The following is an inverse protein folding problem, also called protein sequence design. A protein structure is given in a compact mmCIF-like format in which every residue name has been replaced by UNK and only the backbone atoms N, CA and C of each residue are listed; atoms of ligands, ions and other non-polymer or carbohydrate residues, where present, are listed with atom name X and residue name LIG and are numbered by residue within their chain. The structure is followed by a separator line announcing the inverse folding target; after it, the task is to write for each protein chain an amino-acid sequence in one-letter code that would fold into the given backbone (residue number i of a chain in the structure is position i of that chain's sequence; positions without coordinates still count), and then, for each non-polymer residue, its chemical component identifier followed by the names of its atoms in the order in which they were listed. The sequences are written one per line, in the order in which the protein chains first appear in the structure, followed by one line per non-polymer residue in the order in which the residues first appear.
data_IF_559642571438
#
_entry.id   IF_559642571438
#
_cell.length_a   1.000
_cell.length_b   1.000
_cell.length_c   1.000
_cell.angle_alpha   90.00
_cell.angle_beta   90.00
_cell.angle_gamma   90.00
#
_symmetry.space_group_name_H-M   'P 1'
#
loop_
_entity.id
_entity.type
_entity.pdbx_description
1 polymer ?
#
# COMPACT_ATOMS: atom_id res chain seq x y z
N UNK A 1 3.78 12.70 15.88
CA UNK A 1 2.24 13.19 14.87
C UNK A 1 3.13 14.06 13.91
N UNK A 2 3.40 13.33 12.71
CA UNK A 2 4.01 13.93 11.50
C UNK A 2 3.26 14.88 11.48
N UNK A 3 4.59 15.71 11.29
CA UNK A 3 4.40 17.47 10.67
C UNK A 3 5.63 17.32 9.22
N UNK A 4 4.80 18.83 8.83
CA UNK A 4 5.84 18.91 7.32
C UNK A 4 6.06 17.97 6.30
N UNK A 5 7.01 17.45 5.84
CA UNK A 5 7.14 16.71 4.72
C UNK A 5 7.86 15.97 5.03
N UNK A 6 7.06 14.03 5.22
CA UNK A 6 7.85 12.99 5.52
C UNK A 6 7.55 11.98 4.10
N UNK A 7 8.74 11.12 4.54
CA UNK A 7 9.24 10.11 3.84
C UNK A 7 8.85 8.48 5.03
N UNK A 8 7.52 7.87 3.87
CA UNK A 8 7.73 6.26 4.91
C UNK A 8 8.50 5.02 3.65
N UNK A 9 9.34 5.02 4.66
CA UNK A 9 9.46 3.78 3.59
C UNK A 9 9.44 1.61 3.82
N UNK A 10 9.67 1.01 3.02
CA UNK A 10 9.57 -0.32 3.60
C UNK A 10 9.96 -0.88 2.27
N UNK A 11 10.30 -2.50 2.95
CA UNK A 11 10.97 -2.91 1.39
C UNK A 11 9.91 -4.13 1.74
N UNK A 12 9.33 -4.68 0.63
CA UNK A 12 8.49 -6.44 1.25
C UNK A 12 9.27 -7.22 -0.32
N UNK A 13 8.88 -8.38 0.09
CA UNK A 13 8.88 -9.60 -0.34
C UNK A 13 8.22 -10.73 -0.28
N UNK A 14 7.66 -11.64 -1.03
CA UNK A 14 6.95 -12.78 -1.27
C UNK A 14 7.38 -14.03 -0.69
N UNK A 15 6.60 -14.40 0.35
CA UNK A 15 6.91 -15.67 1.31
C UNK A 15 6.87 -16.81 0.14
N UNK A 16 8.38 -17.53 -0.20
CA UNK A 16 7.54 -18.69 -0.88
C UNK A 16 7.45 -19.82 -0.46
N UNK A 17 7.16 -19.88 0.99
CA UNK A 17 6.86 -20.92 1.76
C UNK A 17 5.04 -20.54 1.95
N UNK A 18 4.54 -19.55 2.05
CA UNK A 18 3.44 -19.08 2.27
C UNK A 18 2.62 -18.38 1.36
N UNK A 19 2.69 -18.52 -0.02
CA UNK A 19 2.08 -17.95 -1.91
C UNK A 19 1.20 -17.09 -1.02
N UNK A 20 0.90 -15.96 -1.37
CA UNK A 20 -0.52 -15.42 -1.74
C UNK A 20 -1.50 -16.12 -2.56
N UNK A 21 -2.54 -16.19 -1.94
CA UNK A 21 -3.56 -16.58 -3.48
C UNK A 21 -4.22 -15.09 -3.44
N UNK A 22 -3.74 -15.07 -4.99
CA UNK A 22 -3.83 -13.91 -6.16
C UNK A 22 -5.76 -13.48 -6.20
N UNK A 23 -6.41 -14.38 -5.63
CA UNK A 23 -7.83 -14.23 -5.95
C UNK A 23 -8.36 -13.45 -5.34
N UNK A 24 -7.56 -13.12 -3.65
CA UNK A 24 -8.06 -12.48 -3.16
C UNK A 24 -7.36 -11.14 -2.76
N UNK A 25 -7.70 -10.09 -2.73
CA UNK A 25 -7.36 -8.65 -2.35
C UNK A 25 -6.03 -8.93 -0.86
N UNK A 26 -5.14 -8.16 -1.22
CA UNK A 26 -4.01 -8.18 0.53
C UNK A 26 -4.16 -6.41 0.03
N UNK A 27 -4.01 -6.16 1.58
CA UNK A 27 -3.64 -4.96 1.95
C UNK A 27 -2.16 -4.67 2.89
N UNK A 28 -1.47 -3.85 2.28
CA UNK A 28 -0.07 -3.71 3.40
C UNK A 28 0.05 -2.45 3.85
N UNK A 29 1.07 -2.04 4.90
CA UNK A 29 1.98 -1.21 5.24
C UNK A 29 0.54 0.44 5.13
N UNK A 30 -0.71 0.05 5.72
CA UNK A 30 -1.62 0.90 5.82
C UNK A 30 -1.28 2.05 6.77
N UNK A 31 -1.43 3.61 5.94
CA UNK A 31 -1.67 4.84 7.67
C UNK A 31 -2.91 5.37 7.24
N UNK A 32 -3.47 5.14 8.38
CA UNK A 32 -4.76 5.49 8.40
C UNK A 32 -5.48 6.83 9.55
N UNK A 33 -6.32 7.05 9.07
CA UNK A 33 -6.84 8.13 9.75
C UNK A 33 -7.87 7.46 11.13
N UNK A 34 -8.35 8.62 11.85
CA UNK A 34 -9.44 7.83 12.87
C UNK A 34 -10.62 7.32 11.90
N UNK A 35 -11.19 8.16 10.91
CA UNK A 35 -12.06 7.73 10.02
C UNK A 35 -12.23 6.36 9.68
N UNK A 36 -11.75 5.44 9.21
CA UNK A 36 -10.80 3.99 8.49
C UNK A 36 -10.44 4.38 7.45
N UNK A 37 -10.62 5.58 6.91
CA UNK A 37 -9.63 5.39 5.19
C UNK A 37 -8.26 5.77 5.90
N UNK A 38 -7.67 5.36 4.36
CA UNK A 38 -6.29 5.40 4.80
C UNK A 38 -5.55 6.29 3.72
N UNK A 39 -4.68 7.43 4.62
CA UNK A 39 -3.88 8.28 3.87
C UNK A 39 -3.21 7.47 2.18
N UNK A 40 -2.80 6.49 2.43
CA UNK A 40 -2.28 5.71 1.38
C UNK A 40 -2.27 4.37 1.90
N UNK A 41 -2.56 3.27 1.01
CA UNK A 41 -1.85 2.11 1.24
C UNK A 41 -1.28 1.48 0.14
N UNK A 42 -0.86 0.13 0.19
CA UNK A 42 -0.36 -1.19 -0.50
C UNK A 42 -1.25 -2.15 -0.83
N UNK A 43 -1.41 -2.59 -2.13
CA UNK A 43 -2.29 -3.66 -2.41
C UNK A 43 -1.83 -4.75 -3.43
N UNK A 44 -1.98 -6.28 -3.00
CA UNK A 44 -1.83 -6.73 -4.28
C UNK A 44 -3.08 -8.13 -4.14
N UNK A 45 -3.31 -8.88 -5.44
CA UNK A 45 -4.05 -9.75 -5.51
C UNK A 45 -4.81 -8.90 -6.34
N UNK A 46 -6.25 -9.43 -6.17
CA UNK A 46 -7.60 -9.27 -7.24
C UNK A 46 -8.54 -8.31 -6.35
N UNK A 47 -8.45 -6.69 -6.44
CA UNK A 47 -9.33 -5.58 -5.82
C UNK A 47 -10.90 -6.41 -5.36
N UNK A 48 -11.09 -6.01 -4.23
CA UNK A 48 -12.50 -6.63 -3.60
C UNK A 48 -13.44 -6.20 -3.98
N UNK A 49 -14.41 -6.41 -4.32
CA UNK A 49 -15.59 -6.05 -5.41
C UNK A 49 -16.45 -6.62 -4.94
N UNK A 50 -17.81 -5.79 -4.81
CA UNK A 50 -19.42 -6.69 -4.96
C UNK A 50 -20.39 -5.05 -5.97
N UNK A 51 -20.88 -5.81 -7.08
CA UNK A 51 -20.49 -7.34 -7.42
C UNK A 51 -19.87 -7.89 -7.53
N UNK A 52 -19.36 -9.11 -7.87
CA UNK A 52 -18.12 -10.17 -7.73
C UNK A 52 -17.99 -9.52 -9.24
N UNK A 53 -16.57 -8.75 -9.63
CA UNK A 53 -15.89 -8.48 -10.35
C UNK A 53 -14.74 -9.65 -10.85
N UNK A 54 -15.31 -11.03 -11.24
CA UNK A 54 -14.63 -11.91 -11.69
C UNK A 54 -13.71 -11.39 -13.52
N UNK A 55 -13.18 -11.34 -13.61
CA UNK A 55 -11.64 -12.28 -13.71
C UNK A 55 -10.52 -11.48 -13.11
N UNK A 56 -9.22 -12.74 -13.17
CA UNK A 56 -8.04 -12.16 -12.60
C UNK A 56 -7.76 -10.86 -13.12
N UNK A 57 -7.54 -9.88 -11.98
CA UNK A 57 -6.93 -8.54 -12.23
C UNK A 57 -6.02 -8.86 -13.03
N UNK A 58 -5.67 -8.21 -14.21
CA UNK A 58 -4.32 -8.36 -15.48
C UNK A 58 -3.53 -8.12 -14.30
N UNK A 59 -3.51 -7.18 -13.52
CA UNK A 59 -2.35 -6.91 -12.30
C UNK A 59 -2.57 -7.53 -11.01
N UNK A 60 -3.17 -8.47 -10.53
CA UNK A 60 -3.00 -9.01 -9.19
C UNK A 60 -1.89 -9.77 -9.07
N UNK A 61 -0.88 -10.07 -9.61
CA UNK A 61 0.11 -10.22 -9.73
C UNK A 61 1.81 -9.01 -9.20
N UNK A 62 0.97 -7.61 -9.11
CA UNK A 62 1.12 -6.55 -8.90
C UNK A 62 1.41 -5.70 -7.86
N UNK A 63 1.94 -5.25 -7.22
CA UNK A 63 2.01 -4.25 -6.54
C UNK A 63 1.23 -2.85 -6.58
N UNK A 64 0.27 -2.31 -6.19
CA UNK A 64 -0.58 -1.33 -6.38
C UNK A 64 -0.12 -0.11 -4.94
N UNK A 65 -0.44 1.06 -5.45
CA UNK A 65 -0.22 2.16 -4.36
C UNK A 65 -0.97 3.09 -4.75
N UNK A 66 -2.45 2.61 -3.41
CA UNK A 66 -4.16 3.47 -3.64
C UNK A 66 -3.73 4.76 -2.69
N UNK A 67 -4.70 5.65 -3.21
CA UNK A 67 -5.03 6.94 -2.42
C UNK A 67 -5.74 7.02 -1.11
N UNK A 68 -6.67 7.70 -0.73
CA UNK A 68 -7.31 8.21 0.21
C UNK A 68 -8.72 7.83 -0.29
N UNK A 69 -8.90 7.01 -1.63
CA UNK A 69 -9.83 6.67 -2.05
C UNK A 69 -10.39 5.15 -2.26
N UNK A 70 -8.92 4.44 -2.20
CA UNK A 70 -8.90 2.89 -2.43
C UNK A 70 -8.56 3.36 -4.08
N UNK A 71 -8.26 4.41 -4.81
CA UNK A 71 -7.76 3.60 -6.37
C UNK A 71 -6.61 3.79 -6.35
N UNK A 72 -6.14 2.82 -7.27
CA UNK A 72 -5.05 2.97 -7.80
C UNK A 72 -4.07 3.60 -8.49
N UNK A 73 -3.34 4.69 -8.02
CA UNK A 73 -2.61 5.66 -8.43
C UNK A 73 -1.13 4.98 -9.19
N UNK A 74 -0.81 3.62 -8.44
CA UNK A 74 0.55 3.43 -9.79
C UNK A 74 0.51 1.95 -9.30
N UNK A 75 0.92 1.28 -10.22
CA UNK A 75 1.23 0.19 -10.08
C UNK A 75 1.96 -0.60 -11.03
N UNK A 76 2.80 -2.12 -10.15
CA UNK A 76 4.21 -2.02 -10.46
C UNK A 76 3.91 -3.89 -10.51
N UNK A 77 5.53 -4.45 -11.00
CA UNK A 77 5.48 -6.10 -11.18
C UNK A 77 5.90 -6.12 -9.46
N UNK A 78 5.09 -7.37 -8.73
CA UNK A 78 5.51 -7.94 -8.03
C UNK A 78 6.50 -8.81 -7.97
N UNK A 79 7.65 -9.04 -7.99
CA UNK A 79 8.53 -10.23 -8.40
C UNK A 79 8.59 -11.61 -7.67
N UNK A 80 8.07 -12.59 -8.79
CA UNK A 80 7.82 -14.29 -8.16
C UNK A 80 9.08 -14.75 -7.80
N UNK A 81 9.84 -14.48 -7.99
CA UNK A 81 11.46 -14.85 -7.85
C UNK A 81 11.91 -14.88 -6.48
N UNK A 82 11.18 -14.15 -5.76
CA UNK A 82 11.19 -13.57 -4.36
C UNK A 82 12.66 -12.69 -4.13
N UNK A 83 12.55 -11.38 -5.59
CA UNK A 83 13.12 -10.22 -5.13
C UNK A 83 12.17 -9.23 -4.35
N UNK A 84 12.66 -8.70 -3.58
CA UNK A 84 12.58 -7.29 -2.98
C UNK A 84 11.90 -6.29 -3.59
N UNK A 85 10.52 -5.57 -3.51
CA UNK A 85 10.52 -4.45 -3.89
C UNK A 85 10.63 -3.08 -2.85
N UNK A 86 11.25 -2.39 -3.06
CA UNK A 86 11.51 -1.41 -2.16
C UNK A 86 10.37 -0.22 -2.58
N UNK A 87 9.89 0.66 -1.58
CA UNK A 87 8.83 1.59 -1.92
C UNK A 87 9.01 2.84 -0.74
N UNK A 88 8.86 4.10 -1.44
CA UNK A 88 9.08 5.38 -0.44
C UNK A 88 7.58 6.33 -0.58
N UNK A 89 7.00 6.37 0.09
CA UNK A 89 5.74 7.35 0.13
C UNK A 89 6.17 8.92 0.62
N UNK A 90 6.32 9.82 -0.10
CA UNK A 90 6.44 10.83 0.51
C UNK A 90 5.23 11.39 0.44
N UNK A 91 4.86 12.36 1.57
CA UNK A 91 3.69 13.02 2.03
C UNK A 91 3.92 14.55 2.72
N UNK A 92 3.11 15.42 2.02
CA UNK A 92 3.32 16.78 2.64
C UNK A 92 1.56 16.79 3.31
N UNK A 93 2.42 16.74 4.59
CA UNK A 93 1.26 17.07 5.90
C UNK A 93 0.56 18.26 5.73
N UNK A 94 1.05 19.66 4.79
CA UNK A 94 0.59 21.10 4.82
C UNK A 94 -0.19 21.05 3.60
N UNK A 95 0.59 20.49 2.75
CA UNK A 95 0.12 20.86 1.24
C UNK A 95 -0.82 19.71 0.96
N UNK A 96 -1.10 19.05 1.72
CA UNK A 96 -1.67 17.56 1.38
C UNK A 96 -1.93 16.87 0.02
N UNK A 97 -0.46 16.44 0.01
CA UNK A 97 0.24 15.92 -1.41
C UNK A 97 0.70 14.73 -1.04
N UNK A 98 0.82 13.86 -2.12
CA UNK A 98 1.59 12.61 -2.20
C UNK A 98 2.34 12.48 -3.41
N UNK A 99 3.62 11.63 -3.11
CA UNK A 99 4.39 11.06 -4.34
C UNK A 99 5.24 9.92 -3.67
N UNK A 100 5.40 8.89 -4.72
CA UNK A 100 5.85 7.70 -4.61
C UNK A 100 6.99 7.55 -5.44
N UNK A 101 7.96 6.61 -4.54
CA UNK A 101 9.40 5.98 -5.49
C UNK A 101 9.24 4.83 -5.25
N UNK A 102 10.29 3.80 -6.23
CA UNK A 102 9.99 2.70 -5.88
C UNK A 102 11.50 2.26 -7.06
N UNK A 103 11.94 0.78 -6.35
CA UNK A 103 12.91 -0.02 -7.21
C UNK A 103 12.72 -1.32 -6.66
N UNK A 104 13.62 -2.05 -7.30
CA UNK A 104 13.65 -3.52 -7.05
C UNK A 104 14.94 -4.26 -6.57
N UNK A 105 15.38 -5.07 -5.40
CA UNK A 105 16.41 -5.52 -4.92
C UNK A 105 17.25 -4.29 -4.66
N UNK A 106 18.41 -5.15 -5.38
CA UNK A 106 19.71 -4.08 -4.75
C UNK A 106 19.54 -2.44 -5.78
N UNK A 107 18.59 -1.71 -6.26
CA UNK A 107 18.62 -0.91 -7.29
C UNK A 107 18.29 0.20 -6.61
N UNK A 108 18.69 1.95 -6.34
CA UNK A 108 18.19 3.09 -5.97
C UNK A 108 17.02 3.30 -6.14
N UNK A 109 15.74 4.01 -5.24
CA UNK A 109 14.66 4.26 -5.43
C UNK A 109 14.23 5.31 -6.90
N UNK A 110 13.25 5.33 -7.33
CA UNK A 110 13.22 6.17 -8.40
C UNK A 110 11.46 6.68 -8.15
N UNK A 111 11.53 8.24 -8.56
CA UNK A 111 10.43 8.38 -8.06
C UNK A 111 9.33 7.81 -9.54
N UNK A 112 8.32 7.67 -9.17
CA UNK A 112 6.91 6.94 -10.27
C UNK A 112 6.09 7.63 -10.16
N UNK A 113 5.77 8.55 -9.69
CA UNK A 113 4.83 9.36 -9.17
C UNK A 113 5.08 10.57 -9.03
N UNK A 114 4.71 12.08 -9.58
CA UNK A 114 4.78 13.32 -9.10
C UNK A 114 3.94 13.27 -8.00
N UNK A 115 3.84 14.51 -7.23
CA UNK A 115 3.00 15.31 -6.40
C UNK A 115 1.32 14.93 -6.92
N UNK A 116 0.42 14.24 -6.79
CA UNK A 116 -0.86 14.13 -6.54
C UNK A 116 -1.53 14.90 -5.29
N UNK A 117 -2.35 15.62 -5.68
CA UNK A 117 -3.41 16.10 -4.52
C UNK A 117 -4.08 14.74 -3.74
N UNK A 118 -4.36 14.92 -2.38
CA UNK A 118 -4.79 14.03 -1.32
C UNK A 118 -5.96 14.70 -1.25
N UNK A 119 -7.37 14.51 -2.28
CA UNK A 119 -8.17 14.97 -1.81
C UNK A 119 -9.12 14.29 -0.92
N UNK A 120 -9.72 14.76 0.14
CA UNK A 120 -10.60 14.11 1.31
C UNK A 120 -9.88 13.65 2.72
N UNK A 121 -8.56 13.97 2.47
CA UNK A 121 -7.95 13.74 3.68
C UNK A 121 -7.93 15.21 4.99
N UNK A 122 -7.93 14.82 6.12
CA UNK A 122 -8.45 16.23 6.87
C UNK A 122 -7.19 16.96 7.15
N UNK A 123 -7.39 17.82 7.25
CA UNK A 123 -6.03 19.21 7.95
C UNK A 123 -6.39 18.87 9.26
N UNK A 124 -5.45 19.68 10.15
CA UNK A 124 -5.25 20.53 11.41
C UNK A 124 -5.13 18.76 12.55
N UNK A 125 -5.58 18.91 13.62
CA UNK A 125 -5.00 18.28 14.66
C UNK A 125 -6.32 16.73 14.49
N UNK A 126 -6.44 15.87 13.72
CA UNK A 126 -7.33 14.61 13.03
C UNK A 126 -6.21 13.85 12.78
N UNK A 127 -4.94 14.46 13.06
CA UNK A 127 -3.66 13.56 13.00
C UNK A 127 -3.21 12.15 14.05
N UNK A 128 -3.89 11.69 14.66
CA UNK A 128 -4.01 10.21 15.05
C UNK A 128 -3.96 9.35 14.21
N UNK A 129 -2.59 9.15 13.51
CA UNK A 129 -2.92 8.00 12.41
C UNK A 129 -2.08 6.60 13.16
N UNK A 130 -2.93 5.94 12.66
CA UNK A 130 -2.01 4.55 12.89
C UNK A 130 -1.49 4.10 11.95
N UNK A 131 0.04 3.59 12.24
CA UNK A 131 0.62 2.69 10.62
C UNK A 131 0.77 1.62 11.16
N UNK A 132 -0.23 0.58 10.17
CA UNK A 132 -0.52 -0.61 10.43
C UNK A 132 1.10 -1.77 9.69
N UNK A 133 1.74 -1.95 10.07
CA UNK A 133 3.05 -2.64 9.43
C UNK A 133 2.36 -4.00 9.51
N UNK A 134 1.22 -4.55 8.56
CA UNK A 134 1.00 -6.10 8.68
C UNK A 134 0.55 -6.29 7.27
N UNK A 135 -0.30 -7.60 7.24
CA UNK A 135 -1.31 -7.77 6.09
C UNK A 135 -2.48 -8.03 6.39
N UNK A 136 -3.64 -7.34 5.92
CA UNK A 136 -5.12 -7.56 5.64
C UNK A 136 -5.69 -8.26 4.75
N UNK A 137 -6.14 -9.47 4.30
CA UNK A 137 -6.69 -10.17 3.66
C UNK A 137 -7.84 -9.85 3.36
N UNK A 138 -8.59 -9.64 2.12
CA UNK A 138 -10.20 -9.34 2.32
C UNK A 138 -10.47 -10.89 1.32
N UNK A 139 -11.97 -11.16 1.72
CA UNK A 139 -12.67 -12.52 1.64
C UNK A 139 -12.46 -12.48 -0.30
N UNK A 140 -12.90 -13.57 -0.91
CA UNK A 140 -13.56 -12.87 -2.39
C UNK A 140 -15.33 -12.79 -1.99
N UNK A 141 -15.98 -12.19 -2.28
CA UNK A 141 -17.37 -11.95 -2.20
C UNK A 141 -18.24 -12.89 -2.81
N UNK A 142 -19.03 -13.44 -1.80
CA UNK A 142 -20.09 -14.94 -2.09
C UNK A 142 -20.96 -14.40 -2.68
N UNK A 143 -21.42 -14.25 -3.83
CA UNK A 143 -23.27 -14.09 -4.02
C UNK A 143 -24.26 -14.39 -3.28
N UNK A 144 -23.84 -15.49 -2.83
CA UNK A 144 -24.96 -15.83 -1.56
C UNK A 144 -24.95 -15.36 -0.56
N UNK A 145 -24.20 -14.09 0.15
CA UNK A 145 -23.81 -13.45 1.15
C UNK A 145 -25.17 -11.86 0.79
N UNK A 146 -25.70 -11.73 -0.46
CA UNK A 146 -27.01 -10.60 -0.47
C UNK A 146 -26.26 -9.23 -0.15
N UNK A 147 -27.12 -8.76 0.63
CA UNK A 147 -26.74 -7.37 1.70
C UNK A 147 -26.15 -7.48 2.64
N UNK A 148 -25.28 -9.04 2.98
CA UNK A 148 -24.43 -8.95 3.94
C UNK A 148 -22.54 -8.92 3.24
N UNK A 149 -22.79 -8.54 2.17
CA UNK A 149 -21.44 -8.88 1.20
C UNK A 149 -20.34 -8.07 2.00
N UNK A 150 -20.95 -6.44 2.06
CA UNK A 150 -20.09 -5.47 2.85
C UNK A 150 -18.86 -6.17 4.08
N UNK A 151 -19.97 -6.76 4.95
CA UNK A 151 -19.58 -7.01 6.24
C UNK A 151 -18.24 -7.98 6.43
N UNK A 152 -16.88 -7.92 5.65
CA UNK A 152 -16.03 -8.88 5.05
C UNK A 152 -15.10 -9.30 6.52
N UNK A 153 -15.29 -9.07 7.55
CA UNK A 153 -14.78 -10.11 9.12
C UNK A 153 -15.60 -10.81 8.92
N UNK A 154 -16.83 -11.15 8.18
CA UNK A 154 -17.40 -11.96 9.03
C UNK A 154 -18.33 -12.76 7.73
N UNK A 155 -18.49 -12.48 6.20
CA UNK A 155 -18.94 -12.63 5.07
C UNK A 155 -17.96 -12.82 4.15
N UNK A 156 -18.31 -13.49 2.83
CA UNK A 156 -17.33 -14.31 2.18
C UNK A 156 -16.32 -15.46 2.19
N UNK A 157 -15.92 -15.38 0.97
CA UNK A 157 -15.36 -16.81 0.91
C UNK A 157 -13.81 -16.83 1.66
N UNK A 158 -13.02 -17.59 2.16
CA UNK A 158 -12.20 -17.25 2.81
C UNK A 158 -11.48 -18.93 2.73
N UNK A 159 -10.49 -19.13 2.31
CA UNK A 159 -9.49 -20.44 1.98
C UNK A 159 -8.27 -20.40 2.53
N UNK A 160 -7.70 -21.39 2.90
CA UNK A 160 -6.32 -21.43 3.21
C UNK A 160 -6.14 -20.99 4.85
N UNK A 161 -5.01 -20.74 5.29
CA UNK A 161 -5.04 -20.28 6.53
C UNK A 161 -3.47 -19.92 7.06
N UNK A 162 -2.58 -19.44 5.67
CA UNK A 162 -1.18 -19.27 5.59
C UNK A 162 -0.84 -18.45 4.18
N UNK A 163 -0.84 -17.42 4.20
CA UNK A 163 -0.28 -16.46 3.42
C UNK A 163 0.82 -15.29 3.89
N UNK A 164 1.75 -15.06 3.28
CA UNK A 164 2.94 -14.67 4.00
C UNK A 164 3.67 -13.38 2.92
N UNK A 165 4.19 -12.77 3.80
CA UNK A 165 4.80 -11.77 2.96
C UNK A 165 6.26 -11.06 4.11
N UNK A 166 7.48 -11.27 3.48
CA UNK A 166 8.64 -10.29 4.23
C UNK A 166 8.46 -9.06 3.91
N UNK A 167 9.06 -8.01 5.59
CA UNK A 167 8.72 -6.66 5.44
C UNK A 167 10.38 -6.37 6.26
N UNK A 168 11.36 -5.35 5.64
CA UNK A 168 12.41 -5.02 6.04
C UNK A 168 12.63 -3.79 5.48
N UNK A 169 13.71 -2.83 6.02
CA UNK A 169 13.61 -1.53 5.78
C UNK A 169 12.90 -0.58 5.84
N UNK A 170 11.59 -0.86 7.07
CA UNK A 170 10.86 0.50 7.50
C UNK A 170 11.32 1.23 8.47
N UNK A 171 11.23 2.39 7.88
CA UNK A 171 11.37 4.01 8.83
C UNK A 171 10.65 4.72 8.15
N UNK A 172 10.60 6.14 8.91
CA UNK A 172 9.97 7.00 8.45
C UNK A 172 11.05 8.70 8.45
N UNK A 173 11.58 9.47 6.97
CA UNK A 173 12.37 9.91 7.86
C UNK A 173 11.55 11.48 7.18
N UNK A 174 12.15 13.01 7.74
CA UNK A 174 11.86 14.26 7.26
C UNK A 174 12.56 14.43 5.81
N UNK A 175 11.43 14.25 5.13
CA UNK A 175 11.97 14.22 3.49
C UNK A 175 12.90 16.00 3.06
N UNK A 176 12.42 16.86 3.91
CA UNK A 176 12.92 17.91 3.40
C UNK A 176 14.92 18.18 3.24
N UNK A 177 15.05 17.32 3.47
CA UNK A 177 17.06 16.62 3.70
C UNK A 177 17.33 16.12 2.23
N UNK A 178 16.03 15.43 1.99
CA UNK A 178 16.18 14.34 1.09
C UNK A 178 15.38 13.15 1.16
N UNK A 179 15.37 11.98 0.47
CA UNK A 179 14.96 10.84 0.66
C UNK A 179 15.68 10.06 0.30
N UNK A 180 15.93 9.33 1.33
CA UNK A 180 16.78 8.01 1.24
C UNK A 180 16.29 6.93 0.10
N UNK A 181 17.65 6.48 -0.74
CA UNK A 181 17.63 5.95 -2.17
C UNK A 181 18.12 4.43 -1.80
N UNK A 182 18.75 4.39 -0.19
CA UNK A 182 19.22 2.96 -0.33
C UNK A 182 20.87 3.68 -1.04
N UNK A 183 22.05 2.92 0.11
CA UNK A 183 23.38 3.00 0.06
C UNK A 183 23.97 3.94 -0.33
N UNK A 184 23.46 4.64 1.21
CA UNK A 184 24.21 6.29 0.99
C UNK A 184 23.42 7.22 0.25
N UNK A 185 22.92 7.00 -0.78
CA UNK A 185 22.34 7.72 -1.98
C UNK A 185 21.16 8.48 -1.42
N UNK A 186 20.40 10.01 -1.93
CA UNK A 186 19.34 10.49 -0.94
C UNK A 186 18.44 11.22 -2.52
N UNK A 187 17.60 10.94 -2.95
CA UNK A 187 16.61 11.70 -3.70
C UNK A 187 16.71 13.07 -3.14
N UNK A 188 16.27 14.17 -4.24
CA UNK A 188 15.60 15.19 -3.81
C UNK A 188 14.32 14.79 -3.62
N UNK A 189 13.92 15.40 -2.84
CA UNK A 189 12.30 15.70 -2.65
C UNK A 189 11.36 15.81 -3.45
N UNK A 190 9.98 15.40 -4.04
CA UNK A 190 9.16 15.91 -5.22
C UNK A 190 8.78 17.28 -4.70
N UNK A 191 8.60 18.31 -4.99
CA UNK A 191 8.24 19.83 -4.86
C UNK A 191 7.17 20.29 -5.94
#
# INVERSE_FOLDING_TARGET
MEVGTTASHLSVMRDPSKPLNTSHEYQFSVLEVPTGNHVFSMSTGTPFSIPVTFPDSADASHIRILDFNNKAIYSTSFPADGSWTNLAIQVDWNALTLAAFVSQGALPLKAVIGLLPREGVPSGTARQREFHLGVLKYPIADPKDGANASNTPRFGIQEGSTDGLFFSGVFVEDATTGISAGFDKALPMIT
#
